data_IF_884286131623
#
_entry.id   IF_884286131623
#
_cell.length_a   1.000
_cell.length_b   1.000
_cell.length_c   1.000
_cell.angle_alpha   90.00
_cell.angle_beta   90.00
_cell.angle_gamma   90.00
#
_symmetry.space_group_name_H-M   'P 1'
#
loop_
_entity.id
_entity.type
_entity.pdbx_description
1 polymer ?
#
# COMPACT_ATOMS: atom_id res chain seq x y z
N UNK A 1 -55.83 41.41 -7.60
CA UNK A 1 -55.60 42.21 -9.03
C UNK A 1 -54.19 41.77 -9.58
N UNK A 2 -53.97 40.74 -10.65
CA UNK A 2 -52.49 40.21 -10.99
C UNK A 2 -51.48 41.16 -11.57
N UNK A 3 -50.49 41.29 -11.66
CA UNK A 3 -49.25 41.36 -12.45
C UNK A 3 -48.17 39.90 -12.51
N UNK A 4 -47.49 39.66 -13.30
CA UNK A 4 -46.49 39.30 -13.60
C UNK A 4 -45.06 39.65 -13.79
N UNK A 5 -44.08 38.85 -13.21
CA UNK A 5 -42.64 38.72 -13.93
C UNK A 5 -41.50 39.78 -14.32
N UNK A 6 -40.39 39.38 -13.92
CA UNK A 6 -38.91 39.48 -14.36
C UNK A 6 -38.24 40.20 -13.90
N UNK A 7 -37.11 39.84 -14.04
CA UNK A 7 -35.18 39.52 -14.00
C UNK A 7 -34.46 41.11 -13.54
N UNK A 8 -34.03 40.68 -12.91
CA UNK A 8 -32.28 41.60 -12.93
C UNK A 8 -31.49 41.15 -11.74
N UNK A 9 -30.66 40.09 -11.79
CA UNK A 9 -28.95 39.77 -12.05
C UNK A 9 -28.52 40.38 -11.09
N UNK A 10 -27.58 39.66 -10.86
CA UNK A 10 -25.95 39.68 -10.29
C UNK A 10 -26.04 39.12 -8.31
N UNK A 11 -24.99 37.72 -8.66
CA UNK A 11 -23.87 37.44 -7.92
C UNK A 11 -24.18 37.39 -6.55
N UNK A 12 -23.46 36.16 -5.80
CA UNK A 12 -22.71 35.65 -4.47
C UNK A 12 -22.64 36.31 -3.90
N UNK A 13 -22.19 35.49 -2.60
CA UNK A 13 -21.46 35.95 -1.44
C UNK A 13 -22.66 36.64 -0.58
N UNK A 14 -23.20 35.65 0.23
CA UNK A 14 -23.14 35.32 1.80
C UNK A 14 -23.88 34.33 2.66
N UNK A 15 -23.13 34.14 3.86
CA UNK A 15 -24.19 33.43 4.81
C UNK A 15 -24.84 32.28 4.38
N UNK A 16 -24.13 30.82 5.06
CA UNK A 16 -24.18 30.89 6.81
C UNK A 16 -23.89 29.82 7.73
N UNK A 17 -22.82 30.33 8.65
CA UNK A 17 -22.39 29.40 10.02
C UNK A 17 -23.53 28.45 9.81
N UNK A 18 -23.40 27.48 10.21
CA UNK A 18 -24.12 26.33 11.00
C UNK A 18 -23.46 25.44 11.48
N UNK A 19 -22.75 25.50 13.05
CA UNK A 19 -22.75 24.60 13.69
C UNK A 19 -22.22 22.44 13.08
N UNK A 20 -21.14 22.46 13.77
CA UNK A 20 -21.19 20.55 13.63
C UNK A 20 -21.47 20.22 15.04
N UNK A 21 -23.09 19.37 15.03
CA UNK A 21 -23.81 18.87 16.08
C UNK A 21 -22.54 17.47 16.15
N UNK A 22 -21.90 17.21 17.04
CA UNK A 22 -20.96 16.05 17.02
C UNK A 22 -21.84 14.66 17.10
N UNK A 23 -22.36 13.82 16.53
CA UNK A 23 -23.44 12.76 16.54
C UNK A 23 -21.86 11.76 17.11
N UNK A 24 -22.13 11.20 18.60
CA UNK A 24 -21.28 10.59 19.29
C UNK A 24 -21.65 8.94 19.36
N UNK A 25 -21.41 8.67 17.67
CA UNK A 25 -21.13 6.94 17.53
C UNK A 25 -20.00 6.61 17.86
N UNK A 26 -20.20 5.86 19.33
CA UNK A 26 -19.01 4.73 19.48
C UNK A 26 -19.13 3.53 18.75
N UNK A 27 -18.72 3.29 17.62
CA UNK A 27 -18.83 2.40 16.84
C UNK A 27 -17.11 1.73 17.37
N UNK A 28 -17.25 0.59 18.00
CA UNK A 28 -16.09 -0.48 18.50
C UNK A 28 -15.14 -0.48 16.97
N UNK A 29 -14.11 0.36 17.48
CA UNK A 29 -12.65 -0.04 16.79
C UNK A 29 -12.50 -1.57 16.46
N UNK A 30 -12.72 -2.25 15.65
CA UNK A 30 -12.13 -3.64 14.76
C UNK A 30 -10.69 -3.59 15.64
N UNK A 31 -10.13 -4.56 16.76
CA UNK A 31 -9.04 -4.53 17.14
C UNK A 31 -7.87 -4.78 15.91
N UNK A 32 -7.23 -3.85 15.13
CA UNK A 32 -6.10 -4.04 14.09
C UNK A 32 -5.17 -5.27 14.26
N UNK A 33 -4.64 -6.11 13.21
CA UNK A 33 -3.51 -6.64 13.19
C UNK A 33 -2.85 -6.02 13.61
N UNK A 34 -1.46 -7.13 14.74
CA UNK A 34 -0.43 -5.94 15.07
C UNK A 34 0.77 -7.18 15.17
N UNK A 35 1.69 -6.06 14.39
CA UNK A 35 3.18 -7.09 13.89
C UNK A 35 3.57 -7.48 15.25
N UNK A 36 4.57 -8.68 15.08
CA UNK A 36 5.11 -9.01 16.53
C UNK A 36 5.86 -8.48 16.95
N UNK A 37 5.81 -8.48 18.37
CA UNK A 37 6.43 -8.59 19.44
C UNK A 37 7.87 -8.95 19.37
N UNK A 38 8.36 -9.67 18.89
CA UNK A 38 9.97 -10.28 18.86
C UNK A 38 10.60 -10.02 18.29
N UNK A 39 10.59 -8.79 17.58
CA UNK A 39 11.30 -7.56 17.79
C UNK A 39 11.37 -6.42 18.83
N UNK A 40 12.72 -6.82 20.23
CA UNK A 40 12.43 -6.30 21.36
C UNK A 40 11.72 -4.28 20.92
N UNK A 41 10.51 -4.20 21.59
CA UNK A 41 10.39 -3.11 21.32
C UNK A 41 11.37 -1.69 21.63
N UNK A 42 11.61 -1.26 20.46
CA UNK A 42 12.63 0.06 20.32
C UNK A 42 12.27 0.72 21.01
N UNK A 43 12.63 1.07 22.25
CA UNK A 43 11.74 2.18 23.22
C UNK A 43 12.47 3.57 22.62
N UNK A 44 13.81 3.82 21.73
CA UNK A 44 14.29 4.54 21.30
C UNK A 44 14.06 5.31 19.94
N UNK A 45 13.06 4.19 19.05
CA UNK A 45 12.31 5.26 18.13
C UNK A 45 11.22 6.04 18.46
N UNK A 46 10.97 6.78 17.46
CA UNK A 46 10.18 8.36 18.06
C UNK A 46 8.99 7.76 17.61
N UNK A 47 8.52 8.59 18.30
CA UNK A 47 7.01 8.02 18.21
C UNK A 47 5.73 8.49 17.47
N UNK A 48 6.06 9.62 16.91
CA UNK A 48 5.73 10.03 15.54
C UNK A 48 6.98 9.90 14.70
N UNK A 49 6.04 9.24 13.46
CA UNK A 49 7.53 8.89 11.87
C UNK A 49 8.01 10.44 11.87
N UNK A 50 9.55 10.11 11.79
CA UNK A 50 10.32 11.05 11.00
C UNK A 50 10.14 10.90 9.60
N UNK A 51 8.66 11.24 8.88
CA UNK A 51 8.88 11.22 8.06
C UNK A 51 9.13 12.82 7.28
N UNK A 52 10.04 12.58 6.73
CA UNK A 52 10.86 14.09 5.88
C UNK A 52 9.62 14.50 5.05
N UNK A 53 8.59 15.02 5.94
CA UNK A 53 7.74 15.45 4.97
C UNK A 53 7.99 16.39 3.49
N UNK A 54 7.90 15.51 2.33
CA UNK A 54 7.99 16.13 1.09
C UNK A 54 6.90 17.24 0.67
N UNK A 55 6.90 18.38 1.13
CA UNK A 55 5.71 19.09 0.22
C UNK A 55 6.02 19.24 -1.23
N UNK A 56 4.99 19.26 -1.99
CA UNK A 56 4.71 19.44 -3.27
C UNK A 56 5.68 20.09 -3.82
N UNK A 57 6.19 20.20 -4.59
CA UNK A 57 7.52 20.87 -5.51
C UNK A 57 6.95 21.05 -7.25
N UNK A 58 7.08 21.92 -7.77
CA UNK A 58 6.48 21.78 -9.33
C UNK A 58 7.95 21.19 -10.23
N UNK A 59 8.57 19.99 -9.62
CA UNK A 59 9.63 19.34 -10.29
C UNK A 59 9.57 18.67 -10.84
N UNK A 60 9.84 18.51 -11.88
CA UNK A 60 10.08 17.69 -13.24
C UNK A 60 10.73 15.87 -12.58
N UNK A 61 9.78 15.30 -12.59
CA UNK A 61 10.03 13.68 -12.71
C UNK A 61 10.47 13.36 -10.94
N UNK A 62 10.81 12.44 -10.81
CA UNK A 62 10.70 11.73 -9.13
C UNK A 62 12.23 11.49 -9.33
N UNK A 63 12.29 11.71 -7.92
CA UNK A 63 13.69 11.45 -6.81
C UNK A 63 13.07 10.13 -5.57
N UNK A 64 14.23 9.07 -5.63
CA UNK A 64 14.31 7.61 -4.72
C UNK A 64 15.18 8.86 -3.51
N UNK A 65 14.64 7.99 -2.40
CA UNK A 65 15.23 8.63 -1.04
C UNK A 65 15.42 7.49 -0.32
N UNK A 66 16.80 6.99 0.40
CA UNK A 66 16.91 5.69 0.71
C UNK A 66 16.96 6.26 2.62
N UNK A 67 15.97 6.19 3.40
CA UNK A 67 16.37 5.95 4.85
C UNK A 67 17.06 4.96 5.34
N UNK A 68 17.48 4.20 6.27
CA UNK A 68 18.10 3.39 7.09
C UNK A 68 16.38 2.97 7.45
N UNK A 69 16.77 1.48 7.42
CA UNK A 69 15.32 0.72 7.69
C UNK A 69 15.14 0.31 9.28
N UNK A 70 16.27 0.61 9.96
CA UNK A 70 16.54 0.31 11.32
C UNK A 70 16.47 -1.34 12.04
N UNK A 71 16.85 -1.53 13.07
CA UNK A 71 17.25 -2.69 13.50
C UNK A 71 16.49 -3.71 13.74
N UNK A 72 16.56 -4.44 13.09
CA UNK A 72 15.48 -5.97 12.50
C UNK A 72 15.12 -5.62 11.56
N UNK A 73 14.78 -4.66 11.25
CA UNK A 73 14.09 -4.66 9.76
C UNK A 73 15.57 -4.30 8.09
N UNK A 74 14.79 -4.64 7.24
CA UNK A 74 15.25 -4.17 6.02
C UNK A 74 14.78 -3.63 4.84
N UNK A 75 14.59 -2.59 4.17
CA UNK A 75 14.48 -2.86 2.89
C UNK A 75 14.35 -3.95 1.86
N UNK A 76 13.27 -4.57 1.16
CA UNK A 76 13.62 -5.62 0.43
C UNK A 76 13.53 -5.45 -1.36
N UNK A 77 13.96 -3.90 -1.25
CA UNK A 77 13.81 -3.43 -2.47
C UNK A 77 14.74 -2.02 -2.47
N UNK A 78 15.33 -2.13 -3.64
CA UNK A 78 16.50 -1.24 -4.20
C UNK A 78 16.10 0.00 -4.97
N UNK A 79 16.14 1.76 -4.93
CA UNK A 79 16.29 2.61 -5.25
C UNK A 79 16.29 1.84 -7.27
N UNK A 80 17.06 1.04 -7.43
CA UNK A 80 17.76 0.64 -9.06
C UNK A 80 16.27 -0.01 -9.18
N UNK A 81 15.90 -1.07 -8.20
CA UNK A 81 14.79 -2.21 -8.59
C UNK A 81 13.28 -1.10 -9.02
N UNK A 82 13.01 -0.20 -7.88
CA UNK A 82 12.10 1.16 -7.87
C UNK A 82 11.94 1.48 -9.11
N UNK A 83 13.14 2.55 -9.55
CA UNK A 83 13.38 2.70 -11.02
C UNK A 83 12.81 2.01 -12.31
N UNK A 84 13.58 0.64 -12.22
CA UNK A 84 13.84 -0.08 -13.61
C UNK A 84 12.10 -0.67 -13.44
N UNK A 85 11.05 -0.79 -12.37
CA UNK A 85 9.80 -0.99 -12.26
C UNK A 85 8.74 0.31 -12.85
N UNK A 86 9.04 1.39 -12.53
CA UNK A 86 8.91 2.56 -12.37
C UNK A 86 9.02 2.85 -14.38
N UNK A 87 9.67 2.76 -15.00
CA UNK A 87 10.30 2.90 -16.39
C UNK A 87 8.74 1.88 -17.10
N UNK A 88 8.96 0.77 -16.51
CA UNK A 88 7.89 0.04 -17.31
C UNK A 88 6.30 0.29 -17.23
N UNK A 89 5.92 1.35 -16.97
CA UNK A 89 4.52 2.00 -16.59
C UNK A 89 4.46 2.91 -17.45
N UNK A 90 3.15 3.62 -17.96
CA UNK A 90 2.68 4.77 -19.18
C UNK A 90 3.68 5.84 -18.37
N UNK A 91 4.78 6.80 -18.88
CA UNK A 91 5.43 7.94 -18.01
C UNK A 91 4.47 8.60 -17.80
N UNK A 92 3.39 8.92 -18.14
CA UNK A 92 1.98 10.38 -17.91
C UNK A 92 1.62 9.51 -16.81
N UNK A 93 1.56 7.89 -15.81
CA UNK A 93 1.55 8.25 -14.75
C UNK A 93 1.82 8.71 -13.75
N UNK A 94 3.67 8.93 -13.95
CA UNK A 94 4.60 9.84 -12.92
C UNK A 94 4.69 11.08 -13.08
N UNK A 95 3.64 11.90 -13.84
CA UNK A 95 3.71 13.48 -13.97
C UNK A 95 3.72 13.64 -12.45
N UNK A 96 2.61 13.20 -11.83
CA UNK A 96 2.29 14.07 -10.10
C UNK A 96 3.17 13.14 -9.26
N UNK A 97 4.44 12.46 -9.64
CA UNK A 97 4.79 11.79 -8.39
C UNK A 97 6.51 12.61 -8.61
N UNK A 98 6.90 12.97 -7.16
CA UNK A 98 8.02 13.52 -6.82
C UNK A 98 9.06 13.02 -6.03
N UNK A 99 8.58 11.88 -5.25
CA UNK A 99 9.22 11.41 -4.10
C UNK A 99 8.91 9.66 -4.07
N UNK A 100 9.60 9.19 -4.61
CA UNK A 100 9.24 7.44 -3.62
C UNK A 100 10.58 7.66 -2.96
N UNK A 101 10.19 7.30 -1.40
CA UNK A 101 10.92 7.20 -0.40
C UNK A 101 10.94 5.42 0.48
N UNK A 102 12.04 5.17 0.48
CA UNK A 102 12.22 3.92 1.07
C UNK A 102 12.49 4.51 2.44
N UNK A 103 11.61 4.04 3.57
CA UNK A 103 11.42 4.95 4.68
C UNK A 103 12.13 4.26 5.97
N UNK A 104 12.44 5.22 7.14
CA UNK A 104 12.59 3.87 8.64
C UNK A 104 11.37 3.23 9.21
N UNK A 105 11.84 2.02 9.62
CA UNK A 105 10.66 1.73 10.81
C UNK A 105 10.26 2.30 11.82
N UNK A 106 9.13 2.81 12.41
CA UNK A 106 8.67 3.76 13.32
C UNK A 106 7.39 2.85 14.18
N UNK A 107 7.69 3.27 15.49
CA UNK A 107 6.51 2.65 16.58
C UNK A 107 5.02 2.82 16.08
N UNK A 108 4.86 3.93 15.65
CA UNK A 108 3.38 3.63 14.84
C UNK A 108 3.04 2.39 13.88
N UNK A 109 4.13 2.52 13.01
CA UNK A 109 4.27 1.11 11.95
C UNK A 109 4.64 -0.18 12.27
N UNK A 110 5.12 -0.29 12.98
CA UNK A 110 5.63 -1.44 14.00
C UNK A 110 4.09 -2.08 14.39
N UNK A 111 2.72 -1.47 14.53
CA UNK A 111 1.76 -1.62 15.38
C UNK A 111 0.34 -1.75 14.61
N UNK A 112 0.90 -1.24 13.11
CA UNK A 112 -0.05 -1.18 11.75
C UNK A 112 0.56 -1.78 10.65
N UNK A 113 0.35 -2.88 10.00
CA UNK A 113 0.89 -3.88 9.34
C UNK A 113 0.39 -2.60 7.76
N UNK A 114 1.20 -1.57 7.60
CA UNK A 114 1.43 -0.60 6.25
C UNK A 114 2.77 -0.69 5.76
N UNK A 115 2.44 -1.03 4.34
CA UNK A 115 3.89 -1.14 3.31
C UNK A 115 4.16 -0.34 2.69
N UNK A 116 3.21 -0.03 2.39
CA UNK A 116 2.97 1.68 1.29
C UNK A 116 2.13 2.70 2.07
N UNK A 117 2.34 4.01 1.32
CA UNK A 117 1.47 4.99 1.73
C UNK A 117 1.94 5.89 0.96
N UNK A 118 1.05 6.59 0.39
CA UNK A 118 0.75 7.54 -0.69
C UNK A 118 0.35 8.75 0.24
N UNK A 119 1.12 9.69 -0.08
CA UNK A 119 0.55 11.23 0.58
C UNK A 119 0.93 12.50 -0.40
N UNK A 120 0.43 13.52 -0.31
CA UNK A 120 0.89 14.80 -1.19
C UNK A 120 1.66 13.94 -2.75
N UNK A 121 2.54 14.40 -3.24
CA UNK A 121 2.97 13.87 -4.08
C UNK A 121 3.98 12.38 -4.25
N UNK A 122 4.49 12.06 -3.13
CA UNK A 122 5.00 11.15 -2.48
C UNK A 122 4.59 9.80 -2.25
N UNK A 123 5.26 8.95 -2.39
CA UNK A 123 4.68 7.29 -2.09
C UNK A 123 6.08 6.76 -1.32
N UNK A 124 5.96 6.26 0.07
CA UNK A 124 6.81 6.16 0.92
C UNK A 124 6.40 4.43 1.08
N UNK A 125 7.69 3.80 0.73
CA UNK A 125 7.73 1.91 0.91
C UNK A 125 8.58 1.86 2.79
N UNK A 126 7.87 1.30 3.11
CA UNK A 126 8.04 0.41 4.80
C UNK A 126 8.90 -0.40 4.83
N UNK A 127 9.69 -0.98 5.30
CA UNK A 127 10.69 -1.96 5.81
C UNK A 127 9.65 -3.33 6.09
N UNK A 128 10.44 -4.34 5.91
CA UNK A 128 10.19 -5.54 6.28
C UNK A 128 11.04 -5.92 7.80
N UNK A 129 10.43 -7.22 8.74
CA UNK A 129 11.14 -7.28 9.70
C UNK A 129 12.10 -8.28 8.64
N UNK A 130 13.39 -9.05 9.51
CA UNK A 130 14.59 -9.55 8.61
C UNK A 130 14.35 -10.76 8.10
N UNK A 131 13.38 -11.09 9.26
CA UNK A 131 13.10 -13.18 9.54
C UNK A 131 11.98 -13.10 7.96
N UNK A 132 11.60 -12.23 7.84
CA UNK A 132 10.25 -12.30 6.58
C UNK A 132 9.55 -12.99 7.21
N UNK A 133 8.86 -12.78 8.49
CA UNK A 133 7.78 -13.97 9.13
C UNK A 133 7.26 -12.43 9.39
N UNK A 134 5.56 -12.61 9.40
CA UNK A 134 4.46 -11.81 10.32
C UNK A 134 3.84 -12.01 10.63
N UNK A 135 3.81 -11.93 12.39
CA UNK A 135 2.52 -12.52 13.11
C UNK A 135 1.42 -11.93 13.36
N UNK A 136 0.37 -12.52 13.38
CA UNK A 136 -0.90 -12.08 13.38
C UNK A 136 -1.94 -12.78 14.71
N UNK A 137 -2.59 -12.12 15.67
CA UNK A 137 -3.36 -12.38 16.54
C UNK A 137 -4.84 -12.43 16.03
N UNK A 138 -5.33 -12.57 15.10
CA UNK A 138 -6.53 -12.79 14.53
C UNK A 138 -6.33 -13.22 13.25
N UNK A 139 -7.68 -14.15 13.04
CA UNK A 139 -7.18 -14.69 11.50
C UNK A 139 -7.66 -13.83 10.49
N UNK A 140 -6.39 -13.78 9.69
CA UNK A 140 -6.11 -12.95 8.89
C UNK A 140 -7.66 -12.78 7.59
N UNK A 141 -7.94 -11.60 7.05
CA UNK A 141 -9.10 -11.35 6.04
C UNK A 141 -8.75 -12.14 4.93
N UNK A 142 -9.73 -12.69 4.18
CA UNK A 142 -9.73 -13.75 2.90
C UNK A 142 -9.02 -13.06 1.81
N UNK A 143 -9.41 -11.39 2.15
CA UNK A 143 -8.97 -10.77 0.70
C UNK A 143 -7.20 -10.31 1.00
N UNK A 144 -6.65 -10.49 2.03
CA UNK A 144 -5.47 -10.25 2.46
C UNK A 144 -4.37 -11.78 2.20
N UNK A 145 -5.31 -12.94 2.71
CA UNK A 145 -5.06 -13.94 2.38
C UNK A 145 -4.82 -13.97 0.66
N UNK A 146 -5.21 -14.28 -0.33
CA UNK A 146 -5.66 -13.99 -1.42
C UNK A 146 -4.30 -12.75 -2.12
N UNK A 147 -4.47 -12.27 -1.73
CA UNK A 147 -3.45 -11.33 -2.27
C UNK A 147 -1.93 -11.62 -1.79
N UNK A 148 -1.87 -11.80 -0.59
CA UNK A 148 -0.41 -12.46 -0.43
C UNK A 148 -0.33 -13.68 -1.01
N UNK A 149 -0.73 -14.53 -1.30
CA UNK A 149 -0.79 -15.37 -2.07
C UNK A 149 -0.37 -15.28 -3.36
N UNK A 150 -1.22 -14.81 -4.01
CA UNK A 150 -1.06 -14.40 -5.45
C UNK A 150 0.56 -13.95 -5.63
N UNK A 151 1.13 -13.28 -4.60
CA UNK A 151 2.75 -12.80 -4.83
C UNK A 151 3.68 -14.43 -4.08
N UNK A 152 3.03 -15.34 -3.47
CA UNK A 152 3.95 -16.63 -3.25
C UNK A 152 3.86 -16.37 -1.38
N UNK A 153 3.23 -15.10 -1.01
CA UNK A 153 3.34 -15.39 0.26
C UNK A 153 2.53 -16.42 0.95
N UNK A 154 3.37 -17.36 2.05
CA UNK A 154 2.58 -18.29 2.69
C UNK A 154 2.23 -18.70 4.03
N UNK A 155 0.59 -18.48 4.33
CA UNK A 155 0.26 -18.60 5.34
C UNK A 155 0.04 -20.04 6.03
N UNK A 156 0.23 -19.79 7.94
CA UNK A 156 0.60 -20.78 8.72
C UNK A 156 -0.22 -20.37 9.75
N UNK A 157 -0.55 -21.64 10.50
CA UNK A 157 -0.68 -21.39 11.98
C UNK A 157 -0.01 -22.30 12.98
N UNK A 158 0.88 -21.62 13.50
CA UNK A 158 1.86 -22.23 14.06
C UNK A 158 1.28 -23.10 15.28
N UNK A 159 0.45 -22.27 16.31
CA UNK A 159 -0.08 -22.31 17.24
C UNK A 159 -1.77 -22.09 17.10
N UNK A 160 -2.97 -22.36 18.17
CA UNK A 160 -4.00 -21.89 18.20
C UNK A 160 -4.35 -20.54 17.73
N UNK A 161 -5.09 -19.78 16.95
CA UNK A 161 -5.05 -18.32 17.28
C UNK A 161 -4.07 -17.73 17.13
N UNK A 162 -2.67 -17.79 16.57
CA UNK A 162 -1.78 -17.23 15.95
C UNK A 162 -1.41 -17.19 14.53
N UNK A 163 -1.94 -16.58 13.64
CA UNK A 163 -1.37 -16.57 12.76
C UNK A 163 0.12 -16.23 11.89
N UNK A 164 0.95 -16.52 11.06
CA UNK A 164 1.92 -16.20 10.20
C UNK A 164 1.89 -15.96 8.81
N UNK A 165 2.34 -14.97 8.06
CA UNK A 165 2.57 -15.02 7.01
C UNK A 165 4.18 -14.60 6.81
N UNK A 166 4.59 -16.15 5.73
CA UNK A 166 6.17 -16.17 5.79
C UNK A 166 6.26 -15.89 3.89
N UNK A 167 6.99 -14.69 3.90
CA UNK A 167 7.68 -14.41 2.13
C UNK A 167 8.98 -15.10 2.41
N UNK A 168 9.55 -15.62 1.19
CA UNK A 168 10.54 -16.02 0.64
C UNK A 168 11.06 -14.02 0.30
N UNK A 169 12.44 -13.79 0.16
CA UNK A 169 12.80 -12.85 -0.42
C UNK A 169 12.50 -12.18 -2.00
N UNK A 170 12.71 -13.05 -2.77
CA UNK A 170 11.88 -12.78 -3.84
C UNK A 170 10.17 -12.08 -4.20
N UNK A 171 9.57 -13.70 -2.97
CA UNK A 171 8.15 -13.36 -3.01
C UNK A 171 7.82 -12.33 -2.79
N UNK A 172 8.50 -11.24 -1.70
CA UNK A 172 7.95 -9.75 -0.64
C UNK A 172 8.80 -8.94 -1.69
N UNK A 173 9.68 -9.14 -2.17
CA UNK A 173 10.52 -8.10 -3.27
C UNK A 173 9.25 -7.95 -4.83
N UNK A 174 8.52 -9.00 -5.34
CA UNK A 174 7.71 -9.03 -6.22
C UNK A 174 6.16 -8.55 -5.74
N UNK A 175 5.81 -8.59 -4.43
CA UNK A 175 4.82 -8.00 -3.64
C UNK A 175 5.06 -6.70 -3.77
N UNK A 176 6.03 -6.17 -3.13
CA UNK A 176 6.70 -5.15 -3.22
C UNK A 176 6.58 -3.95 -4.32
N UNK A 177 7.06 -4.50 -5.77
CA UNK A 177 7.08 -3.63 -6.72
C UNK A 177 5.88 -3.78 -7.34
N UNK A 178 4.96 -5.30 -7.26
CA UNK A 178 3.68 -5.06 -8.07
C UNK A 178 2.71 -5.06 -7.41
N UNK A 179 2.68 -5.12 -6.40
CA UNK A 179 1.27 -5.09 -5.58
C UNK A 179 1.88 -3.39 -5.07
N UNK A 180 2.44 -3.24 -3.73
CA UNK A 180 2.62 -1.88 -3.31
C UNK A 180 2.78 -0.95 -4.22
N UNK A 181 3.98 -0.52 -4.38
CA UNK A 181 4.48 0.50 -5.30
C UNK A 181 3.08 1.00 -6.45
N UNK A 182 2.64 -0.23 -7.22
CA UNK A 182 1.81 0.42 -8.06
C UNK A 182 0.45 0.87 -7.17
N UNK A 183 -0.50 0.19 -6.00
CA UNK A 183 -1.08 0.22 -5.29
C UNK A 183 -1.23 2.17 -5.25
N UNK A 184 0.20 2.24 -4.50
CA UNK A 184 0.33 3.82 -4.35
C UNK A 184 0.32 4.99 -4.83
N UNK A 185 0.87 4.51 -6.49
CA UNK A 185 1.07 4.86 -7.55
C UNK A 185 -0.31 4.98 -8.41
N UNK A 186 -1.24 4.05 -7.93
CA UNK A 186 -2.82 4.51 -7.82
C UNK A 186 -2.99 5.06 -7.76
N UNK A 187 -2.89 5.83 -6.41
CA UNK A 187 -3.67 6.46 -5.30
C UNK A 187 -3.54 7.56 -6.18
N UNK A 188 -2.07 8.23 -6.91
CA UNK A 188 -1.71 9.56 -6.77
C UNK A 188 -2.44 9.99 -8.44
N UNK A 189 -2.87 8.75 -8.92
CA UNK A 189 -3.50 8.70 -10.86
C UNK A 189 -5.18 8.87 -10.60
N UNK A 190 -5.24 9.03 -9.21
CA UNK A 190 -6.73 8.85 -9.11
C UNK A 190 -7.39 10.17 -9.11
N UNK A 191 -7.63 10.95 -9.75
CA UNK A 191 -8.05 12.30 -9.97
C UNK A 191 -9.74 12.30 -9.50
N UNK A 192 -10.44 10.97 -10.16
CA UNK A 192 -11.77 11.54 -10.26
C UNK A 192 -12.68 10.94 -8.73
N UNK A 193 -12.05 9.97 -8.24
CA UNK A 193 -12.82 9.48 -7.18
C UNK A 193 -12.34 10.67 -5.63
N UNK A 194 -13.32 10.78 -5.34
CA UNK A 194 -13.28 11.20 -3.58
C UNK A 194 -13.60 10.94 -2.62
N UNK A 195 -14.12 9.74 -2.49
CA UNK A 195 -14.32 8.86 -1.45
C UNK A 195 -13.40 7.91 -1.40
N UNK A 196 -13.09 7.58 -0.10
CA UNK A 196 -12.55 6.58 0.49
C UNK A 196 -12.50 5.27 0.06
N UNK A 197 -13.14 4.69 -0.13
CA UNK A 197 -13.94 3.23 -0.63
C UNK A 197 -13.69 3.10 -2.12
N UNK A 198 -13.97 4.02 -3.00
CA UNK A 198 -13.34 4.41 -4.32
C UNK A 198 -12.09 4.34 -4.85
N UNK A 199 -11.31 5.25 -4.46
CA UNK A 199 -10.20 5.26 -4.38
C UNK A 199 -9.09 4.21 -3.88
N UNK A 200 -9.28 3.66 -2.77
CA UNK A 200 -9.13 1.89 -2.83
C UNK A 200 -9.42 0.75 -3.46
N UNK A 201 -10.58 0.54 -4.31
CA UNK A 201 -10.87 -0.05 -4.95
C UNK A 201 -9.91 0.52 -6.81
N UNK A 202 -10.16 1.55 -6.79
CA UNK A 202 -9.19 1.95 -8.20
C UNK A 202 -7.98 1.86 -7.65
N UNK A 203 -7.27 1.63 -6.51
CA UNK A 203 -5.40 1.29 -6.67
C UNK A 203 -5.81 0.38 -6.57
N UNK A 204 -6.30 -0.98 -5.88
CA UNK A 204 -6.71 -2.35 -6.22
C UNK A 204 -6.48 -2.51 -7.79
N UNK A 205 -7.36 -2.43 -8.37
CA UNK A 205 -7.18 -2.34 -9.25
C UNK A 205 -6.29 -1.79 -10.26
N UNK A 206 -6.11 -0.78 -10.07
CA UNK A 206 -4.68 -0.45 -10.96
C UNK A 206 -3.04 -1.47 -10.48
N UNK A 207 -3.35 -1.80 -9.24
CA UNK A 207 -2.39 -2.69 -9.11
C UNK A 207 -2.73 -4.14 -9.63
N UNK A 208 -3.32 -4.27 -9.10
CA UNK A 208 -4.11 -6.09 -10.44
C UNK A 208 -3.49 -5.28 -11.93
N UNK A 209 -4.20 -4.55 -12.57
CA UNK A 209 -3.80 -4.40 -14.10
C UNK A 209 -2.15 -3.62 -14.44
N UNK A 210 -1.59 -2.89 -13.92
CA UNK A 210 -0.21 -2.40 -14.01
C UNK A 210 1.07 -3.31 -13.62
N UNK A 211 0.52 -4.02 -12.18
CA UNK A 211 1.26 -4.54 -11.43
C UNK A 211 1.53 -6.28 -11.67
N UNK A 212 0.31 -6.73 -10.96
CA UNK A 212 0.43 -8.42 -10.82
C UNK A 212 0.17 -8.89 -12.44
N UNK A 213 -0.71 -8.36 -13.28
CA UNK A 213 -0.66 -9.08 -14.40
C UNK A 213 0.40 -8.67 -15.58
N UNK A 214 1.00 -7.22 -15.42
CA UNK A 214 2.48 -6.95 -16.45
C UNK A 214 3.43 -7.76 -16.17
N UNK A 215 3.49 -8.19 -15.30
CA UNK A 215 4.40 -9.19 -14.27
C UNK A 215 4.13 -10.80 -14.33
N UNK A 216 3.35 -11.12 -15.59
CA UNK A 216 3.16 -12.12 -15.66
C UNK A 216 2.13 -12.81 -14.74
N UNK A 217 1.61 -12.45 -13.99
CA UNK A 217 0.09 -12.86 -13.22
C UNK A 217 0.79 -14.17 -12.53
N UNK A 218 -0.54 -15.10 -12.45
CA UNK A 218 -0.59 -16.72 -11.83
C UNK A 218 0.64 -17.67 -13.05
N UNK A 219 0.74 -17.15 -14.39
CA UNK A 219 1.41 -17.90 -15.26
C UNK A 219 3.44 -18.20 -15.00
N UNK A 220 3.38 -16.73 -14.45
CA UNK A 220 5.30 -17.20 -14.60
C UNK A 220 5.41 -17.82 -13.22
N UNK A 221 4.18 -17.63 -11.78
CA UNK A 221 4.47 -17.92 -10.85
C UNK A 221 4.14 -19.24 -10.20
N UNK A 222 3.42 -19.91 -11.41
CA UNK A 222 3.04 -21.44 -11.35
C UNK A 222 4.16 -22.34 -11.38
N UNK A 223 4.64 -23.22 -10.71
CA UNK A 223 5.93 -24.19 -11.16
C UNK A 223 5.51 -24.72 -11.93
N UNK A 224 6.39 -25.01 -13.31
CA UNK A 224 6.55 -25.83 -14.73
C UNK A 224 5.93 -27.12 -13.85
N UNK A 225 4.79 -27.92 -14.12
CA UNK A 225 4.26 -29.07 -13.80
C UNK A 225 5.58 -30.13 -14.46
N UNK A 226 6.40 -30.78 -14.23
CA UNK A 226 7.13 -31.54 -14.66
C UNK A 226 6.55 -32.96 -15.10
N UNK A 227 5.83 -33.00 -16.79
CA UNK A 227 5.25 -33.96 -17.00
C UNK A 227 5.99 -35.19 -16.88
N UNK A 228 5.83 -35.83 -15.69
CA UNK A 228 7.08 -37.49 -16.02
C UNK A 228 6.11 -38.12 -16.94
N UNK A 229 6.30 -38.48 -18.05
CA UNK A 229 5.79 -39.43 -19.20
C UNK A 229 5.74 -40.86 -18.45
N UNK A 230 4.86 -41.48 -17.86
CA UNK A 230 4.73 -42.59 -17.28
C UNK A 230 4.99 -43.73 -18.72
N UNK A 231 6.05 -43.91 -19.48
CA UNK A 231 6.21 -45.18 -19.95
C UNK A 231 5.62 -46.59 -19.86
N UNK A 232 4.61 -46.44 -20.51
CA UNK A 232 4.14 -48.35 -19.72
C UNK A 232 5.15 -48.91 -21.10
N UNK A 233 5.79 -49.62 -19.85
CA UNK A 233 6.41 -51.05 -20.42
C UNK A 233 5.79 -52.15 -20.83
N UNK A 234 5.64 -52.71 -22.54
CA UNK A 234 4.84 -53.65 -22.73
C UNK A 234 4.94 -55.07 -22.19
#
# INVERSE_FOLDING_TARGET
MFIRRDYSDKSAARQARRRNTSVNIRTPHPKQARRSINGRPNVRAPFAPPEDWHEPTDRDGYRVVVQQPGDGYRHIVTERQIRDRLALVPQQFLEQLEVVQLSGMTRKKQSFPCYGMQWGNAIYLYPLEESLVEYFYQPPRPSLVNEAKMYGGRWGEPSPGVWTLTWSEQAARDFYLNNILIHELGHLVDERNSSYMDRERFAEWFAIHHGYRSSGGSSVRRPRKIIRRRHHAK
#
